data_IF_107146994611
#
_entry.id   IF_107146994611
#
_cell.length_a   1.000
_cell.length_b   1.000
_cell.length_c   1.000
_cell.angle_alpha   90.00
_cell.angle_beta   90.00
_cell.angle_gamma   90.00
#
_symmetry.space_group_name_H-M   'P 1'
#
loop_
_entity.id
_entity.type
_entity.pdbx_description
1 polymer ?
#
# COMPACT_ATOMS: atom_id res chain seq x y z
N UNK A 1 -22.25 -70.26 -22.25
CA UNK A 1 -21.37 -70.00 -23.57
C UNK A 1 -21.77 -68.75 -24.03
N UNK A 2 -20.26 -67.74 -23.46
CA UNK A 2 -19.41 -67.62 -24.75
C UNK A 2 -19.87 -66.27 -25.93
N UNK A 3 -19.64 -65.26 -25.70
CA UNK A 3 -19.06 -64.19 -26.62
C UNK A 3 -20.15 -63.60 -27.39
N UNK A 4 -20.13 -61.89 -27.43
CA UNK A 4 -18.97 -61.10 -27.54
C UNK A 4 -19.57 -59.79 -27.86
N UNK A 5 -18.58 -58.84 -27.24
CA UNK A 5 -18.02 -57.75 -28.38
C UNK A 5 -19.33 -56.12 -28.60
N UNK A 6 -18.97 -55.39 -27.75
CA UNK A 6 -18.07 -54.32 -27.95
C UNK A 6 -19.06 -53.44 -29.23
N UNK A 7 -19.22 -52.10 -29.47
CA UNK A 7 -19.43 -50.89 -30.09
C UNK A 7 -20.01 -49.70 -29.93
N UNK A 8 -19.48 -48.75 -29.19
CA UNK A 8 -20.00 -47.08 -29.71
C UNK A 8 -21.31 -46.70 -29.35
N UNK A 9 -21.50 -45.54 -28.61
CA UNK A 9 -21.82 -44.03 -28.53
C UNK A 9 -23.28 -44.29 -28.98
N UNK A 10 -24.05 -43.59 -27.95
CA UNK A 10 -24.33 -42.06 -28.32
C UNK A 10 -24.96 -41.59 -26.60
N UNK A 11 -24.64 -40.57 -26.36
CA UNK A 11 -25.12 -39.15 -25.67
C UNK A 11 -26.26 -39.11 -25.16
N UNK A 12 -26.22 -38.71 -23.63
CA UNK A 12 -27.40 -38.34 -22.84
C UNK A 12 -26.41 -37.37 -21.39
N UNK A 13 -27.37 -36.18 -21.35
CA UNK A 13 -26.47 -35.04 -20.55
C UNK A 13 -26.57 -35.35 -18.95
N UNK A 14 -25.40 -35.06 -18.13
CA UNK A 14 -25.54 -35.00 -17.03
C UNK A 14 -24.74 -33.27 -16.57
N UNK A 15 -25.12 -32.90 -15.48
CA UNK A 15 -24.58 -31.31 -15.92
C UNK A 15 -22.97 -30.96 -15.28
N UNK A 16 -22.55 -29.77 -16.24
CA UNK A 16 -21.52 -29.23 -15.76
C UNK A 16 -21.62 -28.67 -14.43
N UNK A 17 -20.90 -29.28 -13.60
CA UNK A 17 -19.99 -28.61 -12.51
C UNK A 17 -18.98 -27.82 -12.76
N UNK A 18 -19.14 -26.82 -12.80
CA UNK A 18 -18.62 -25.76 -12.91
C UNK A 18 -17.71 -25.46 -11.39
N UNK A 19 -16.35 -26.69 -11.08
CA UNK A 19 -15.87 -25.88 -10.16
C UNK A 19 -14.89 -24.44 -11.20
N UNK A 20 -15.41 -23.38 -10.42
CA UNK A 20 -14.79 -21.96 -10.64
C UNK A 20 -13.97 -22.23 -9.22
N UNK A 21 -12.51 -22.18 -9.58
CA UNK A 21 -11.72 -21.64 -8.75
C UNK A 21 -11.27 -20.26 -8.17
N UNK A 22 -11.79 -19.99 -7.46
CA UNK A 22 -11.64 -18.53 -7.05
C UNK A 22 -9.92 -18.03 -7.93
N UNK A 23 -10.15 -17.43 -8.49
CA UNK A 23 -9.03 -16.19 -9.17
C UNK A 23 -8.94 -15.53 -7.44
N UNK A 24 -7.57 -15.22 -7.70
CA UNK A 24 -7.34 -14.23 -6.17
C UNK A 24 -7.69 -13.10 -6.60
N UNK A 25 -8.69 -12.10 -5.91
CA UNK A 25 -9.06 -10.96 -6.00
C UNK A 25 -8.50 -9.61 -6.25
N UNK A 26 -8.62 -9.26 -7.33
CA UNK A 26 -7.40 -7.94 -7.32
C UNK A 26 -7.34 -7.38 -5.90
N UNK A 27 -6.05 -7.14 -5.29
CA UNK A 27 -6.05 -6.49 -4.04
C UNK A 27 -7.11 -4.84 -4.38
N UNK A 28 -8.15 -5.01 -3.81
CA UNK A 28 -8.71 -3.75 -3.86
C UNK A 28 -7.53 -2.61 -3.45
N UNK A 29 -7.42 -1.26 -3.76
CA UNK A 29 -6.45 -0.19 -3.89
C UNK A 29 -7.39 -0.09 -1.92
N UNK A 30 -6.32 0.24 -1.13
CA UNK A 30 -6.73 0.85 0.11
C UNK A 30 -7.53 1.87 -0.24
N UNK A 31 -8.43 1.68 0.85
CA UNK A 31 -9.64 3.31 0.53
C UNK A 31 -8.40 4.70 1.20
N UNK A 32 -7.98 5.25 -0.16
CA UNK A 32 -7.68 6.71 0.61
C UNK A 32 -8.07 7.15 1.43
N UNK A 33 -7.42 7.49 2.49
CA UNK A 33 -8.10 8.29 3.82
C UNK A 33 -8.81 9.38 3.19
N UNK A 34 -10.14 10.23 3.67
CA UNK A 34 -10.28 11.47 3.32
C UNK A 34 -8.87 12.43 2.90
N UNK A 35 -8.72 13.22 1.94
CA UNK A 35 -7.52 13.84 2.02
C UNK A 35 -7.81 15.15 2.76
N UNK A 36 -7.11 15.57 3.92
CA UNK A 36 -7.13 16.41 4.59
C UNK A 36 -6.75 17.94 3.82
N UNK A 37 -7.99 19.27 3.36
CA UNK A 37 -7.24 20.22 3.06
C UNK A 37 -6.03 20.40 3.20
N UNK A 38 -5.02 19.99 3.84
CA UNK A 38 -3.52 20.17 4.07
C UNK A 38 -2.99 20.47 3.00
N UNK A 39 -2.08 21.41 2.74
CA UNK A 39 -0.95 21.29 1.67
C UNK A 39 -0.12 19.88 1.53
N UNK A 40 0.33 19.57 2.77
CA UNK A 40 1.23 18.34 2.95
C UNK A 40 0.61 17.23 4.22
N UNK A 41 0.53 16.20 3.97
CA UNK A 41 -0.03 15.39 5.05
C UNK A 41 1.06 13.97 4.79
N UNK A 42 0.47 12.53 5.77
CA UNK A 42 1.12 11.75 5.93
C UNK A 42 1.21 10.79 4.87
N UNK A 43 0.55 10.83 3.57
CA UNK A 43 0.40 10.24 2.72
C UNK A 43 0.85 10.77 1.61
N UNK A 44 1.74 12.31 1.63
CA UNK A 44 2.04 13.02 0.76
C UNK A 44 4.05 12.16 0.49
N UNK A 45 4.54 11.90 -0.94
CA UNK A 45 5.87 11.28 -0.70
C UNK A 45 6.79 12.45 -0.47
N UNK A 46 7.63 11.77 0.65
CA UNK A 46 8.66 12.48 1.51
C UNK A 46 9.22 13.86 0.54
N UNK A 47 9.47 13.44 -0.29
CA UNK A 47 10.37 13.96 -1.30
C UNK A 47 9.64 15.44 -1.81
N UNK A 48 8.24 15.48 -1.69
CA UNK A 48 7.45 16.40 -1.87
C UNK A 48 7.14 17.89 -0.66
N UNK A 49 7.24 16.98 0.32
CA UNK A 49 7.46 17.79 2.00
C UNK A 49 8.51 18.40 1.83
N UNK A 50 9.67 17.80 1.59
CA UNK A 50 11.27 18.33 1.77
C UNK A 50 11.54 19.49 0.87
N UNK A 51 10.60 19.35 -0.42
CA UNK A 51 10.75 20.39 -1.18
C UNK A 51 10.21 21.93 -0.94
N UNK A 52 9.44 21.98 0.01
CA UNK A 52 8.95 23.06 0.87
C UNK A 52 10.12 23.13 1.86
N UNK A 53 10.23 24.42 2.46
CA UNK A 53 10.97 24.79 3.60
C UNK A 53 10.55 24.18 4.61
N UNK A 54 9.41 24.96 5.28
CA UNK A 54 8.46 24.69 6.19
C UNK A 54 8.19 23.22 6.15
N UNK A 55 7.80 22.02 5.14
CA UNK A 55 7.78 21.19 5.02
C UNK A 55 9.27 19.95 5.62
N UNK A 56 10.13 20.20 5.17
CA UNK A 56 11.50 19.91 5.34
C UNK A 56 11.74 20.17 7.00
N UNK A 57 11.46 21.22 7.52
CA UNK A 57 11.95 21.76 9.00
C UNK A 57 10.42 20.85 9.34
N UNK A 58 9.58 20.75 9.56
CA UNK A 58 8.74 19.86 10.34
C UNK A 58 8.94 18.33 10.17
N UNK A 59 9.99 17.86 8.82
CA UNK A 59 10.44 16.33 9.11
C UNK A 59 11.72 16.17 9.82
N UNK A 60 12.57 17.22 10.12
CA UNK A 60 13.96 17.50 10.81
C UNK A 60 13.76 17.12 12.19
N UNK A 61 12.52 18.08 12.32
CA UNK A 61 11.82 18.34 13.99
C UNK A 61 11.50 16.91 14.68
N UNK A 62 10.60 16.34 13.76
CA UNK A 62 10.29 15.11 14.36
C UNK A 62 11.03 13.91 13.99
N UNK A 63 12.19 13.67 12.83
CA UNK A 63 12.90 12.61 12.49
C UNK A 63 14.03 13.54 11.96
N UNK A 64 15.02 13.83 13.19
CA UNK A 64 16.30 14.15 12.71
C UNK A 64 17.20 13.32 12.05
N UNK A 65 18.22 13.89 11.12
CA UNK A 65 18.60 13.02 9.96
C UNK A 65 18.00 12.43 9.65
N UNK A 66 16.85 12.04 9.06
CA UNK A 66 15.88 11.03 8.37
C UNK A 66 16.57 11.70 6.63
N UNK A 67 16.54 12.39 6.32
CA UNK A 67 16.61 13.31 5.24
C UNK A 67 17.86 12.93 4.77
N UNK A 68 19.49 12.81 5.72
CA UNK A 68 20.45 12.60 5.85
C UNK A 68 21.19 10.98 4.97
N UNK A 69 20.04 10.31 5.79
CA UNK A 69 20.12 8.78 5.53
C UNK A 69 21.08 8.15 4.17
N UNK A 70 21.56 7.36 3.93
CA UNK A 70 22.07 6.57 2.83
C UNK A 70 20.46 6.11 2.08
N UNK A 71 19.72 5.31 2.48
CA UNK A 71 18.64 5.18 2.25
C UNK A 71 17.03 6.05 1.76
N UNK A 72 17.61 7.80 1.92
CA UNK A 72 16.64 8.20 2.08
C UNK A 72 16.38 8.43 0.11
N UNK A 73 17.11 8.61 -0.92
CA UNK A 73 17.39 7.71 -2.28
C UNK A 73 15.64 6.95 -2.44
N UNK A 74 16.11 5.64 -1.23
CA UNK A 74 15.35 4.96 -1.45
C UNK A 74 13.73 5.06 -1.11
N UNK A 75 13.19 6.14 0.04
CA UNK A 75 11.93 6.05 0.60
C UNK A 75 11.42 7.71 0.58
N UNK A 76 12.38 8.51 -0.25
CA UNK A 76 11.74 9.65 -0.22
C UNK A 76 10.92 9.69 -1.18
N UNK A 77 10.25 8.46 -2.44
CA UNK A 77 9.40 8.81 -3.46
C UNK A 77 8.17 8.11 -2.69
N UNK A 78 8.03 7.97 -1.58
CA UNK A 78 6.92 7.14 -0.74
C UNK A 78 6.54 7.92 0.24
N UNK A 79 5.36 7.76 1.19
CA UNK A 79 5.02 8.72 2.73
C UNK A 79 5.25 8.20 3.55
N UNK A 80 4.94 8.87 5.08
CA UNK A 80 5.62 8.74 6.35
C UNK A 80 4.84 7.37 6.57
N UNK A 81 3.59 7.45 6.21
CA UNK A 81 3.08 5.81 7.08
C UNK A 81 3.15 4.78 6.00
N UNK A 82 3.49 4.84 4.67
CA UNK A 82 4.21 3.85 4.03
C UNK A 82 5.79 3.45 4.97
N UNK A 83 6.33 4.26 4.88
CA UNK A 83 7.83 4.05 5.57
C UNK A 83 7.84 3.06 7.00
N UNK A 84 6.75 3.61 7.66
CA UNK A 84 6.78 3.25 9.00
C UNK A 84 6.99 1.74 9.07
N UNK A 85 6.30 0.71 8.68
CA UNK A 85 6.80 -0.66 8.55
C UNK A 85 8.31 -1.08 8.27
N UNK A 86 8.71 -0.51 7.58
CA UNK A 86 10.26 -0.62 7.13
C UNK A 86 10.90 0.31 7.79
N UNK A 87 10.88 0.78 8.55
CA UNK A 87 11.53 1.80 9.97
C UNK A 87 12.25 0.86 10.77
N UNK A 88 11.76 -0.69 11.18
CA UNK A 88 11.72 -0.91 11.99
C UNK A 88 11.83 -0.56 13.77
N UNK A 89 10.38 -0.07 13.65
CA UNK A 89 10.43 0.89 14.53
C UNK A 89 10.68 2.05 15.07
N UNK A 90 11.62 2.48 14.15
CA UNK A 90 12.33 3.98 13.90
C UNK A 90 11.40 5.29 14.40
N UNK A 91 9.97 5.02 13.50
CA UNK A 91 8.68 5.70 12.85
C UNK A 91 7.81 5.62 13.78
N UNK A 92 7.35 5.98 15.00
CA UNK A 92 6.21 5.85 15.79
C UNK A 92 4.83 6.02 15.77
N UNK A 93 3.69 5.73 16.18
CA UNK A 93 2.51 6.02 15.93
C UNK A 93 2.53 7.87 15.97
N UNK A 94 3.08 7.88 17.35
CA UNK A 94 2.77 9.20 18.12
C UNK A 94 3.65 10.59 17.27
N UNK A 95 4.86 10.16 16.67
CA UNK A 95 5.80 11.10 16.01
C UNK A 95 5.20 11.02 14.65
N UNK A 96 4.30 10.21 13.74
CA UNK A 96 3.08 10.06 12.58
C UNK A 96 2.19 11.22 12.91
N UNK A 97 1.39 11.16 14.14
CA UNK A 97 0.79 11.93 14.62
C UNK A 97 0.86 13.30 15.04
N UNK A 98 2.10 13.68 15.53
CA UNK A 98 2.69 14.83 15.73
C UNK A 98 3.09 15.56 14.54
N UNK A 99 3.73 15.20 13.70
CA UNK A 99 4.53 15.38 12.10
C UNK A 99 2.69 15.74 11.33
N UNK A 100 1.89 14.95 11.51
CA UNK A 100 0.38 15.18 10.85
C UNK A 100 -0.11 16.44 10.86
N UNK A 101 -0.12 16.87 12.25
CA UNK A 101 -0.28 18.12 13.20
C UNK A 101 0.15 19.18 12.71
N UNK A 102 1.49 18.93 12.36
CA UNK A 102 2.35 20.26 11.98
C UNK A 102 2.36 20.20 10.47
N UNK A 103 2.31 19.14 10.02
CA UNK A 103 2.06 19.60 8.36
C UNK A 103 0.93 19.85 7.95
N UNK A 104 0.23 19.61 8.90
CA UNK A 104 -1.38 20.60 8.55
C UNK A 104 -1.77 22.16 8.64
N UNK A 105 -0.42 22.71 8.79
CA UNK A 105 -0.47 23.84 9.61
C UNK A 105 0.30 24.75 8.55
N UNK A 106 0.53 23.79 7.76
CA UNK A 106 1.14 24.33 6.15
C UNK A 106 0.41 24.58 5.00
N UNK A 107 -0.45 25.62 4.57
CA UNK A 107 -0.96 26.12 3.74
C UNK A 107 -0.47 26.48 2.56
#
# INVERSE_FOLDING_TARGET
MKTAIFVAALMAAAPAFAQATPAPAPAAPAPAAPASDAKFNLDTPLQDIVADEKGKAVIEKHFPGMIALPEYEMFKAISLTQLQPYSNGKITDEMLAATAKDLAEIK
#
